data_IF_516842381779
#
_entry.id   IF_516842381779
#
_cell.length_a   1.000
_cell.length_b   1.000
_cell.length_c   1.000
_cell.angle_alpha   90.00
_cell.angle_beta   90.00
_cell.angle_gamma   90.00
#
_symmetry.space_group_name_H-M   'P 1'
#
loop_
_entity.id
_entity.type
_entity.pdbx_description
1 polymer ?
#
# COMPACT_ATOMS: atom_id res chain seq x y z
N UNK A 1 -6.93 -26.15 -30.17
CA UNK A 1 -7.08 -25.17 -29.28
C UNK A 1 -6.17 -23.95 -29.80
N UNK A 2 -7.61 -23.17 -28.95
CA UNK A 2 -7.84 -21.63 -28.58
C UNK A 2 -6.73 -20.96 -28.25
N UNK A 3 -5.93 -20.37 -29.33
CA UNK A 3 -4.99 -19.32 -28.85
C UNK A 3 -3.77 -19.38 -27.93
N UNK A 4 -3.08 -20.06 -27.45
CA UNK A 4 -1.83 -19.39 -26.80
C UNK A 4 -2.05 -20.04 -25.62
N UNK A 5 -3.27 -20.99 -24.37
CA UNK A 5 -3.44 -20.67 -23.33
C UNK A 5 -2.52 -21.80 -22.54
N UNK A 6 -2.45 -22.10 -21.81
CA UNK A 6 -1.21 -23.34 -21.19
C UNK A 6 -1.65 -23.93 -19.81
N UNK A 7 -2.43 -24.94 -19.79
CA UNK A 7 -2.81 -25.64 -18.00
C UNK A 7 -2.44 -24.80 -17.33
N UNK A 8 -3.44 -24.78 -16.70
CA UNK A 8 -2.80 -24.18 -14.75
C UNK A 8 -2.19 -24.99 -14.04
N UNK A 9 -2.55 -26.09 -14.17
CA UNK A 9 -2.12 -27.49 -13.39
C UNK A 9 -1.44 -28.45 -14.67
N UNK A 10 -0.14 -28.10 -14.72
CA UNK A 10 0.72 -28.11 -12.86
C UNK A 10 1.85 -27.30 -12.93
N UNK A 11 1.99 -26.57 -14.04
CA UNK A 11 3.04 -25.10 -14.21
C UNK A 11 2.51 -24.06 -13.07
N UNK A 12 1.54 -22.74 -13.11
CA UNK A 12 0.92 -22.17 -12.72
C UNK A 12 0.45 -22.48 -10.90
N UNK A 13 -0.22 -23.70 -10.78
CA UNK A 13 -0.64 -23.73 -9.22
C UNK A 13 0.76 -24.46 -8.58
N UNK A 14 1.34 -25.34 -9.05
CA UNK A 14 2.85 -25.66 -8.15
C UNK A 14 3.54 -24.18 -8.16
N UNK A 15 3.62 -23.43 -8.84
CA UNK A 15 4.19 -22.35 -8.98
C UNK A 15 3.90 -21.30 -7.79
N UNK A 16 2.90 -21.06 -7.78
CA UNK A 16 1.86 -20.70 -6.31
C UNK A 16 2.14 -21.23 -5.01
N UNK A 17 2.03 -22.41 -5.19
CA UNK A 17 1.91 -23.40 -4.09
C UNK A 17 3.22 -23.30 -3.35
N UNK A 18 4.55 -23.16 -4.06
CA UNK A 18 6.04 -23.61 -3.40
C UNK A 18 5.91 -21.87 -3.41
N UNK A 19 5.60 -20.88 -4.23
CA UNK A 19 6.15 -19.11 -3.66
C UNK A 19 5.66 -18.78 -2.17
N UNK A 20 4.25 -19.65 -1.77
CA UNK A 20 3.30 -19.08 -0.82
C UNK A 20 3.56 -20.03 0.45
N UNK A 21 4.33 -21.40 0.39
CA UNK A 21 5.12 -21.91 1.02
C UNK A 21 6.11 -21.16 1.84
N UNK A 22 7.23 -20.89 0.48
CA UNK A 22 8.40 -19.90 0.78
C UNK A 22 8.32 -19.29 1.36
N UNK A 23 7.66 -18.15 1.26
CA UNK A 23 7.11 -16.90 1.60
C UNK A 23 6.34 -17.05 3.04
N UNK A 24 5.71 -18.10 3.27
CA UNK A 24 5.01 -18.39 4.65
C UNK A 24 5.66 -18.58 5.73
N UNK A 25 7.00 -19.74 5.17
CA UNK A 25 8.53 -20.45 6.00
C UNK A 25 9.29 -18.61 6.56
N UNK A 26 9.70 -17.78 5.34
CA UNK A 26 10.22 -17.45 5.43
C UNK A 26 10.05 -15.85 6.55
N UNK A 27 8.12 -15.93 6.60
CA UNK A 27 7.54 -14.88 7.73
C UNK A 27 7.61 -15.41 9.18
N UNK A 28 7.28 -16.83 9.06
CA UNK A 28 7.52 -17.35 10.38
C UNK A 28 9.23 -17.28 10.93
N UNK A 29 10.17 -18.02 9.87
CA UNK A 29 11.49 -17.81 10.60
C UNK A 29 12.16 -16.04 10.44
N UNK A 30 11.51 -15.14 9.97
CA UNK A 30 11.63 -13.57 10.76
C UNK A 30 11.06 -13.44 12.18
N UNK A 31 9.68 -14.08 11.88
CA UNK A 31 8.68 -13.78 13.33
C UNK A 31 9.70 -14.69 14.91
N UNK A 32 10.33 -15.85 14.36
CA UNK A 32 10.96 -16.45 15.14
C UNK A 32 12.32 -15.32 15.48
N UNK A 33 12.94 -14.92 14.61
CA UNK A 33 14.59 -14.13 14.91
C UNK A 33 13.99 -12.65 15.29
N UNK A 34 13.13 -12.16 14.65
CA UNK A 34 12.55 -10.57 14.77
C UNK A 34 11.90 -10.51 16.09
N UNK A 35 12.22 -10.06 16.89
CA UNK A 35 10.90 -9.54 18.13
C UNK A 35 10.15 -8.49 17.44
N UNK A 36 9.33 -8.72 17.97
CA UNK A 36 8.20 -7.77 17.67
C UNK A 36 8.27 -6.13 18.85
N UNK A 37 8.49 -5.29 18.39
CA UNK A 37 8.20 -3.78 18.57
C UNK A 37 6.95 -3.85 19.67
N UNK A 38 6.69 -4.37 20.90
CA UNK A 38 5.42 -4.37 21.34
C UNK A 38 5.81 -3.12 22.40
N UNK A 39 4.47 -2.18 22.38
CA UNK A 39 4.72 -0.83 23.17
C UNK A 39 3.96 -1.44 24.90
N UNK A 40 4.03 -0.87 25.56
CA UNK A 40 3.75 -1.47 26.99
C UNK A 40 1.77 -1.01 26.57
N UNK A 41 1.68 -1.49 27.81
CA UNK A 41 -0.28 -1.85 27.76
C UNK A 41 -0.82 -0.61 27.55
N UNK A 42 -1.91 -0.23 26.61
CA UNK A 42 -2.40 0.51 26.24
C UNK A 42 -3.04 1.66 27.90
N UNK A 43 -2.87 2.75 27.96
CA UNK A 43 -3.71 3.25 29.18
C UNK A 43 -4.70 4.51 28.73
N UNK A 44 -5.80 4.55 29.26
CA UNK A 44 -6.66 5.15 28.23
C UNK A 44 -6.42 6.62 28.89
N UNK A 45 -5.82 6.77 30.02
CA UNK A 45 -5.30 8.28 30.96
C UNK A 45 -4.68 8.85 29.86
N UNK A 46 -3.66 8.02 29.49
CA UNK A 46 -2.16 8.97 28.25
C UNK A 46 -2.51 8.02 26.94
N UNK A 47 -2.35 9.83 26.26
CA UNK A 47 -2.51 9.20 24.81
C UNK A 47 -1.06 9.49 24.54
N UNK A 48 -0.22 8.54 23.77
CA UNK A 48 0.76 8.56 23.56
C UNK A 48 1.15 9.45 22.13
N UNK A 49 2.48 10.59 22.51
CA UNK A 49 2.51 11.57 21.55
C UNK A 49 3.94 11.41 20.83
N UNK A 50 3.98 11.06 19.48
CA UNK A 50 3.39 11.05 18.76
C UNK A 50 2.43 9.68 18.48
N UNK A 51 1.10 9.55 18.57
CA UNK A 51 0.24 8.27 17.89
C UNK A 51 0.79 7.83 16.31
N UNK A 52 0.94 6.73 16.66
CA UNK A 52 1.26 6.38 14.86
C UNK A 52 0.30 4.93 15.03
N UNK A 53 -0.33 5.51 14.11
CA UNK A 53 -1.34 4.58 12.78
C UNK A 53 -0.47 3.26 12.43
N UNK A 54 -1.21 2.02 12.19
CA UNK A 54 -0.63 0.71 11.36
C UNK A 54 0.56 1.45 9.75
N UNK A 55 1.11 1.11 9.50
CA UNK A 55 1.99 1.47 8.23
C UNK A 55 1.24 1.92 7.28
N UNK A 56 0.69 1.18 6.81
CA UNK A 56 -0.11 1.63 5.60
C UNK A 56 -1.35 2.51 5.53
N UNK A 57 -1.67 2.61 6.58
CA UNK A 57 -2.45 3.72 7.45
C UNK A 57 -1.69 5.81 7.43
N UNK A 58 -0.59 5.39 7.72
CA UNK A 58 0.16 6.39 7.74
C UNK A 58 0.40 7.63 6.92
N UNK A 59 0.15 7.59 5.81
CA UNK A 59 -0.17 8.57 4.64
C UNK A 59 -1.38 9.48 4.81
N UNK A 60 -2.58 8.35 5.13
CA UNK A 60 -3.88 9.53 5.29
C UNK A 60 -4.06 9.61 7.20
N UNK A 61 -3.12 9.27 8.24
CA UNK A 61 -2.79 9.83 9.53
C UNK A 61 -2.36 11.16 8.97
N UNK A 62 -1.27 11.07 8.24
CA UNK A 62 -0.25 12.77 7.78
C UNK A 62 -1.29 13.42 7.40
N UNK A 63 -2.03 13.35 6.56
CA UNK A 63 -3.06 14.14 5.62
C UNK A 63 -3.77 14.46 6.65
N UNK A 64 -4.88 13.97 7.62
CA UNK A 64 -5.61 14.42 8.61
C UNK A 64 -5.04 15.18 9.50
N UNK A 65 -3.70 14.68 9.94
CA UNK A 65 -3.27 15.38 11.23
C UNK A 65 -2.75 16.94 10.61
N UNK A 66 -3.29 17.68 9.21
CA UNK A 66 -3.11 19.03 8.88
C UNK A 66 -4.75 19.60 9.44
N UNK A 67 -5.32 18.76 8.69
CA UNK A 67 -6.91 19.08 8.72
C UNK A 67 -7.57 17.92 8.99
N UNK A 68 -9.04 17.85 9.01
CA UNK A 68 -9.78 17.19 9.06
C UNK A 68 -10.30 17.17 7.68
N UNK A 69 -10.29 17.96 7.30
CA UNK A 69 -11.06 18.37 5.64
C UNK A 69 -9.93 17.52 4.72
N UNK A 70 -8.95 17.24 5.17
CA UNK A 70 -7.79 16.17 4.49
C UNK A 70 -8.01 14.95 4.19
N UNK A 71 -9.19 14.42 4.80
CA UNK A 71 -10.02 13.50 4.31
C UNK A 71 -10.67 13.03 3.22
N UNK A 72 -11.16 14.15 2.20
CA UNK A 72 -11.92 14.50 1.28
C UNK A 72 -10.79 14.03 -0.42
N UNK A 73 -9.85 14.33 -0.39
CA UNK A 73 -9.06 13.97 -1.30
C UNK A 73 -8.49 12.69 -1.50
N UNK A 74 -8.78 12.12 -0.18
CA UNK A 74 -8.51 10.01 0.24
C UNK A 74 -9.48 9.71 0.06
N UNK A 75 -10.87 10.14 0.17
CA UNK A 75 -11.91 9.48 0.10
C UNK A 75 -12.12 9.69 -1.43
N UNK A 76 -11.54 10.59 -2.20
CA UNK A 76 -11.73 11.02 -3.66
C UNK A 76 -10.90 10.28 -4.44
N UNK A 77 -9.29 9.80 -3.75
CA UNK A 77 -8.78 9.06 -4.42
C UNK A 77 -9.09 7.94 -4.19
N UNK A 78 -9.48 7.17 -3.36
CA UNK A 78 -10.74 5.91 -3.33
C UNK A 78 -11.99 5.59 -3.99
N UNK A 79 -12.36 7.01 -4.19
CA UNK A 79 -13.19 6.40 -5.74
C UNK A 79 -12.90 6.82 -6.96
N UNK A 80 -11.93 7.45 -6.80
CA UNK A 80 -10.98 7.09 -8.48
C UNK A 80 -10.49 5.83 -8.75
N UNK A 81 -9.92 5.26 -7.69
CA UNK A 81 -9.76 3.67 -7.64
C UNK A 81 -10.43 2.75 -7.66
N UNK A 82 -11.84 3.11 -7.29
CA UNK A 82 -12.86 2.31 -7.70
C UNK A 82 -13.52 2.40 -8.64
N UNK A 83 -13.47 3.86 -9.28
CA UNK A 83 -13.96 4.10 -11.08
C UNK A 83 -12.76 3.50 -11.69
N UNK A 84 -11.35 2.81 -11.59
CA UNK A 84 -10.35 2.91 -12.73
C UNK A 84 -11.14 1.78 -13.76
N UNK A 85 -11.75 0.70 -13.18
CA UNK A 85 -11.97 0.19 -14.42
C UNK A 85 -13.15 0.29 -15.65
N UNK A 86 -13.31 2.02 -15.23
CA UNK A 86 -14.57 2.12 -16.45
C UNK A 86 -13.76 3.53 -16.83
N UNK A 87 -12.56 4.54 -16.40
CA UNK A 87 -12.14 5.61 -16.91
C UNK A 87 -11.11 5.14 -18.10
N UNK A 88 -10.56 4.32 -18.58
CA UNK A 88 -10.33 3.41 -19.85
C UNK A 88 -11.04 3.93 -20.94
N UNK A 89 -10.95 5.32 -21.67
CA UNK A 89 -11.40 5.03 -22.85
C UNK A 89 -11.03 4.34 -24.31
N UNK A 90 -11.18 2.86 -24.51
CA UNK A 90 -10.74 1.99 -25.48
C UNK A 90 -11.24 0.75 -25.24
N UNK A 91 -11.06 0.02 -26.41
CA UNK A 91 -11.56 -1.55 -25.88
C UNK A 91 -11.03 -2.63 -24.62
N UNK A 92 -11.66 -3.22 -24.17
CA UNK A 92 -11.24 -4.06 -23.34
C UNK A 92 -10.02 -5.14 -23.85
N UNK A 93 -8.87 -4.74 -23.37
CA UNK A 93 -7.66 -5.67 -24.13
C UNK A 93 -7.67 -6.97 -23.55
N UNK A 94 -7.78 -7.41 -24.61
CA UNK A 94 -8.07 -9.68 -24.44
C UNK A 94 -6.66 -9.89 -23.65
N UNK A 95 -5.69 -9.42 -23.34
CA UNK A 95 -4.77 -9.56 -21.91
C UNK A 95 -4.40 -8.66 -21.37
N UNK A 96 -4.04 -9.01 -20.01
CA UNK A 96 -3.56 -7.96 -19.11
C UNK A 96 -2.73 -7.40 -19.33
N UNK A 97 -1.91 -5.74 -19.73
CA UNK A 97 -1.20 -5.27 -20.17
C UNK A 97 -0.92 -4.77 -19.00
N UNK A 98 0.56 -4.67 -18.36
CA UNK A 98 1.10 -3.67 -17.52
C UNK A 98 1.40 -1.92 -18.43
N UNK A 99 0.90 -1.23 -17.38
CA UNK A 99 1.30 0.42 -18.51
C UNK A 99 0.99 0.24 -20.17
N UNK A 100 -0.26 0.16 -20.30
CA UNK A 100 -0.45 0.33 -21.98
C UNK A 100 -0.88 1.67 -22.31
N UNK A 101 0.26 1.66 -23.57
CA UNK A 101 -0.01 3.59 -24.08
C UNK A 101 -1.14 3.96 -24.47
N UNK A 102 -2.19 2.87 -24.66
CA UNK A 102 -3.88 3.59 -24.92
C UNK A 102 -3.88 4.17 -23.59
N UNK A 103 -3.53 3.98 -22.39
CA UNK A 103 -4.80 4.24 -20.63
C UNK A 103 -3.17 5.45 -20.06
N UNK A 104 -2.48 6.30 -20.98
CA UNK A 104 -1.00 7.20 -20.45
C UNK A 104 -1.50 8.10 -18.91
N UNK A 105 -2.99 8.43 -19.42
CA UNK A 105 -3.55 9.44 -18.28
C UNK A 105 -3.67 8.09 -16.99
N UNK A 106 -4.47 7.28 -17.15
CA UNK A 106 -4.64 6.24 -15.69
C UNK A 106 -3.47 5.73 -15.48
N UNK A 107 -2.61 5.42 -16.15
CA UNK A 107 -0.99 5.24 -15.42
C UNK A 107 -0.25 5.98 -14.91
N UNK A 108 -0.03 7.00 -15.69
CA UNK A 108 0.46 8.28 -14.78
C UNK A 108 -0.39 9.20 -13.38
N UNK A 109 -1.58 8.74 -13.48
CA UNK A 109 -2.29 9.23 -12.16
C UNK A 109 -1.53 7.65 -11.25
N UNK A 110 -2.06 7.15 -11.63
CA UNK A 110 -1.80 5.69 -10.48
C UNK A 110 -0.33 5.73 -10.48
N UNK A 111 0.55 5.76 -10.92
CA UNK A 111 1.91 6.64 -10.56
C UNK A 111 2.32 7.77 -9.20
N UNK A 112 1.83 8.42 -10.11
CA UNK A 112 1.77 9.68 -9.52
C UNK A 112 0.43 9.18 -7.59
N UNK A 113 -0.60 8.96 -7.67
CA UNK A 113 -1.01 8.27 -6.64
C UNK A 113 -0.31 7.71 -5.50
N UNK A 114 0.37 6.49 -6.39
CA UNK A 114 1.64 5.56 -5.48
C UNK A 114 3.20 6.41 -5.44
N UNK A 115 3.27 7.46 -5.48
CA UNK A 115 4.64 8.25 -5.36
C UNK A 115 4.07 9.03 -3.83
N UNK A 116 3.05 9.67 -4.12
CA UNK A 116 2.33 10.70 -3.40
C UNK A 116 2.15 9.64 -1.82
N UNK A 117 1.48 8.86 -2.07
CA UNK A 117 1.26 7.79 -0.99
C UNK A 117 2.44 7.35 -0.42
N UNK A 118 3.60 6.95 -0.76
CA UNK A 118 5.09 6.65 -0.31
C UNK A 118 5.73 8.01 0.03
N UNK A 119 5.67 8.82 -0.55
CA UNK A 119 6.09 10.16 0.07
C UNK A 119 5.75 10.64 1.56
N UNK A 120 4.24 10.46 1.13
CA UNK A 120 3.66 10.99 2.94
C UNK A 120 3.79 9.97 3.56
N UNK A 121 3.80 8.49 3.51
CA UNK A 121 4.35 7.42 4.23
C UNK A 121 5.68 7.56 5.10
N UNK A 122 6.63 7.77 4.45
CA UNK A 122 8.14 8.40 4.62
C UNK A 122 7.82 9.69 5.99
N UNK A 123 6.76 10.69 5.19
CA UNK A 123 7.24 11.77 6.05
C UNK A 123 6.27 11.09 7.10
N UNK A 124 5.50 10.40 7.38
CA UNK A 124 5.08 9.94 8.53
C UNK A 124 5.60 9.28 9.31
N UNK A 125 6.55 8.50 8.70
CA UNK A 125 7.28 7.99 9.64
C UNK A 125 8.65 8.39 10.21
N UNK A 126 9.19 9.64 9.79
CA UNK A 126 10.68 9.79 10.01
C UNK A 126 10.28 11.42 10.58
N UNK A 127 9.55 12.47 9.62
CA UNK A 127 9.08 13.56 10.65
C UNK A 127 8.53 13.88 11.37
N UNK A 128 7.98 13.55 12.28
CA UNK A 128 6.96 13.94 13.29
C UNK A 128 7.54 14.45 14.36
N UNK A 129 8.39 14.82 15.05
CA UNK A 129 8.63 15.77 16.07
C UNK A 129 8.54 16.97 15.72
N UNK A 130 9.22 17.96 16.57
CA UNK A 130 8.86 19.53 16.89
C UNK A 130 9.36 20.02 15.80
N UNK A 131 9.05 20.89 14.84
CA UNK A 131 9.11 21.42 13.66
C UNK A 131 9.86 20.61 12.55
N UNK A 132 9.02 19.39 12.20
CA UNK A 132 9.43 18.58 11.49
C UNK A 132 11.06 17.96 11.76
N UNK A 133 11.55 17.35 12.73
CA UNK A 133 12.43 17.03 13.38
C UNK A 133 12.10 15.90 12.59
N UNK A 134 13.64 15.44 12.83
CA UNK A 134 13.76 14.28 12.27
C UNK A 134 13.37 13.17 14.11
N UNK A 135 12.53 12.29 13.85
CA UNK A 135 12.41 11.62 15.35
C UNK A 135 12.47 10.17 15.22
N UNK A 136 13.41 9.61 15.63
CA UNK A 136 13.95 8.36 15.54
C UNK A 136 13.58 7.36 16.69
N UNK A 137 12.38 7.45 16.92
CA UNK A 137 11.67 5.96 17.93
C UNK A 137 12.09 4.75 18.19
N UNK A 138 13.17 4.39 18.38
CA UNK A 138 13.22 3.01 18.44
C UNK A 138 11.87 1.53 18.60
#
# INVERSE_FOLDING_TARGET
MKQGFVKSSPGFFRLIARSGLLFTAALLLAAAIIRAPLQEAANPALTPNPVKSAWFLLWIQELVSYSRFMIYPVMALGCLFLLLPWLPVGGRPHQAVWFPREQRTVNLLAVVAFLAIVALTIIALFFRGTNWSLSFHP
#
